data_IF_174846996783
#
_entry.id   IF_174846996783
#
_cell.length_a   1.000
_cell.length_b   1.000
_cell.length_c   1.000
_cell.angle_alpha   90.00
_cell.angle_beta   90.00
_cell.angle_gamma   90.00
#
_symmetry.space_group_name_H-M   'P 1'
#
loop_
_entity.id
_entity.type
_entity.pdbx_description
1 polymer ?
#
# COMPACT_ATOMS: atom_id res chain seq x y z
N UNK A 1 9.07 15.51 18.93
CA UNK A 1 10.22 14.14 18.10
C UNK A 1 9.58 12.80 17.61
N UNK A 2 8.67 12.86 17.23
CA UNK A 2 8.33 11.44 16.60
C UNK A 2 8.65 10.92 15.55
N UNK A 3 9.36 11.77 14.75
CA UNK A 3 9.76 11.58 12.87
C UNK A 3 10.71 10.27 13.60
N UNK A 4 12.09 10.50 14.29
CA UNK A 4 13.24 10.43 14.10
C UNK A 4 13.07 8.49 14.83
N UNK A 5 12.06 8.19 14.88
CA UNK A 5 11.91 6.47 15.17
C UNK A 5 11.52 5.89 13.92
N UNK A 6 11.49 6.28 13.07
CA UNK A 6 10.63 5.80 11.60
C UNK A 6 11.50 6.01 10.76
N UNK A 7 12.36 4.41 10.39
CA UNK A 7 13.81 4.07 9.72
C UNK A 7 12.84 4.07 8.38
N UNK A 8 11.98 4.38 7.78
CA UNK A 8 10.85 4.18 6.64
C UNK A 8 9.93 4.79 6.41
N UNK A 9 10.51 6.43 6.37
CA UNK A 9 9.86 7.34 6.31
C UNK A 9 9.02 7.15 4.94
N UNK A 10 7.68 7.58 4.92
CA UNK A 10 6.34 7.48 3.76
C UNK A 10 6.72 8.92 3.45
N UNK A 11 6.30 9.00 1.79
CA UNK A 11 5.89 10.31 1.28
C UNK A 11 4.62 11.20 1.33
N UNK A 12 3.70 10.47 2.24
CA UNK A 12 2.94 11.66 1.95
C UNK A 12 2.36 12.35 2.89
N UNK A 13 2.04 13.41 2.22
CA UNK A 13 1.69 14.96 3.47
C UNK A 13 0.66 14.55 4.30
N UNK A 14 0.14 15.56 4.84
CA UNK A 14 -0.95 15.62 6.33
C UNK A 14 -2.20 14.75 5.96
N UNK A 15 -3.13 13.70 6.07
CA UNK A 15 -3.85 12.83 5.36
C UNK A 15 -3.72 12.28 4.70
N UNK A 16 -2.31 12.00 3.84
CA UNK A 16 -2.73 11.41 3.02
C UNK A 16 -2.82 9.92 2.69
N UNK A 17 -2.77 9.28 3.49
CA UNK A 17 -2.94 7.58 3.81
C UNK A 17 -4.33 7.60 3.44
N UNK A 18 -5.18 8.71 3.83
CA UNK A 18 -6.86 8.41 3.47
C UNK A 18 -6.98 8.79 1.30
N UNK A 19 -6.51 9.59 1.49
CA UNK A 19 -6.54 10.01 -0.24
C UNK A 19 -5.54 8.76 -1.29
N UNK A 20 -4.91 8.31 -0.76
CA UNK A 20 -4.05 7.23 -1.07
C UNK A 20 -4.94 5.96 -1.55
N UNK A 21 -5.81 5.72 -0.15
CA UNK A 21 -6.57 4.37 0.05
C UNK A 21 -8.04 4.88 -0.84
N UNK A 22 -8.07 5.94 -1.27
CA UNK A 22 -9.68 6.28 -2.03
C UNK A 22 -8.81 6.04 -3.55
N UNK A 23 -7.47 6.92 -3.80
CA UNK A 23 -7.26 6.87 -5.24
C UNK A 23 -7.25 5.15 -5.37
N UNK A 24 -6.88 4.13 -4.60
CA UNK A 24 -6.60 2.91 -5.29
C UNK A 24 -7.64 2.33 -5.19
N UNK A 25 -8.39 2.55 -4.40
CA UNK A 25 -9.61 1.76 -4.40
C UNK A 25 -10.55 2.67 -5.54
N UNK A 26 -10.42 3.66 -6.12
CA UNK A 26 -10.80 4.62 -7.77
C UNK A 26 -10.11 3.27 -8.96
N UNK A 27 -8.86 3.33 -8.59
CA UNK A 27 -7.90 2.34 -9.87
C UNK A 27 -8.45 0.81 -10.09
N UNK A 28 -9.12 0.27 -8.96
CA UNK A 28 -9.11 -0.95 -8.71
C UNK A 28 -10.61 -1.07 -9.18
N UNK A 29 -11.39 -0.36 -8.90
CA UNK A 29 -12.80 0.10 -9.67
C UNK A 29 -12.74 0.04 -11.04
N UNK A 30 -11.67 0.99 -11.82
CA UNK A 30 -11.66 0.84 -12.87
C UNK A 30 -10.99 -0.29 -13.68
N UNK A 31 -10.15 -0.67 -13.44
CA UNK A 31 -9.51 -1.71 -13.95
C UNK A 31 -10.06 -2.90 -13.51
N UNK A 32 -11.28 -3.57 -12.92
CA UNK A 32 -11.91 -4.66 -12.71
C UNK A 32 -13.37 -3.98 -13.20
N UNK A 33 -14.15 -3.54 -15.05
CA UNK A 33 -14.99 -3.48 -14.73
C UNK A 33 -16.05 -4.65 -15.07
N UNK A 34 -16.10 -6.19 -14.85
CA UNK A 34 -16.93 -6.94 -14.35
C UNK A 34 -16.21 -7.91 -13.56
N UNK A 35 -17.01 -8.03 -12.22
CA UNK A 35 -17.28 -9.63 -12.09
C UNK A 35 -16.48 -9.96 -11.06
N UNK A 36 -15.60 -9.44 -10.24
CA UNK A 36 -15.06 -10.47 -8.65
C UNK A 36 -16.26 -10.02 -7.88
N UNK A 37 -16.88 -11.61 -7.25
CA UNK A 37 -17.57 -11.72 -6.31
C UNK A 37 -17.03 -11.43 -4.82
N UNK A 38 -17.60 -10.64 -4.01
CA UNK A 38 -17.73 -10.46 -3.22
C UNK A 38 -17.17 -8.84 -2.79
N UNK A 39 -17.95 -8.24 -3.34
CA UNK A 39 -17.87 -6.73 -3.28
C UNK A 39 -18.49 -6.40 -1.48
N UNK A 40 -19.10 -7.42 -0.57
CA UNK A 40 -19.48 -7.46 0.52
C UNK A 40 -18.32 -6.87 2.07
N UNK A 41 -18.13 -5.38 1.60
CA UNK A 41 -18.09 -4.95 2.62
C UNK A 41 -15.93 -4.59 2.85
N UNK A 42 -15.38 -4.36 2.21
CA UNK A 42 -14.24 -4.22 2.08
C UNK A 42 -13.96 -2.16 2.08
N UNK A 43 -14.03 -2.18 3.32
CA UNK A 43 -14.16 -0.50 3.55
C UNK A 43 -12.76 -0.13 3.87
N UNK A 44 -11.64 -1.04 3.59
CA UNK A 44 -10.30 -0.38 4.09
C UNK A 44 -9.59 -1.52 3.04
N UNK A 45 -8.49 -0.87 2.45
CA UNK A 45 -7.29 -1.76 1.89
C UNK A 45 -6.57 -2.22 2.89
N UNK A 46 -5.54 -3.76 2.70
CA UNK A 46 -5.01 -4.37 3.48
C UNK A 46 -3.95 -3.40 4.24
N UNK A 47 -3.79 -2.90 5.17
CA UNK A 47 -2.67 -2.05 5.58
C UNK A 47 -0.89 -2.26 4.80
N UNK A 48 -1.11 -3.35 4.77
CA UNK A 48 0.52 -3.82 4.27
C UNK A 48 0.31 -3.27 2.34
N UNK A 49 -0.68 -3.54 1.68
CA UNK A 49 -1.02 -2.90 0.66
C UNK A 49 -0.52 -1.43 0.51
N UNK A 50 -1.39 -1.04 1.24
CA UNK A 50 -1.35 0.73 1.51
C UNK A 50 0.14 1.44 1.99
N UNK A 51 0.63 0.50 2.77
CA UNK A 51 2.32 0.65 3.10
C UNK A 51 3.22 0.62 2.42
N UNK A 52 3.17 -0.14 1.68
CA UNK A 52 3.63 -0.45 0.17
C UNK A 52 3.34 0.41 -0.66
N UNK A 53 2.20 1.12 -0.92
CA UNK A 53 2.09 2.21 -2.01
C UNK A 53 2.16 3.49 -1.03
N UNK A 54 2.04 3.89 -0.24
CA UNK A 54 3.00 5.11 0.52
C UNK A 54 4.02 4.96 0.44
N UNK A 55 5.14 4.13 0.22
CA UNK A 55 6.55 4.25 0.23
C UNK A 55 7.06 4.16 -1.10
N UNK A 56 6.08 4.00 -2.35
CA UNK A 56 6.58 4.38 -3.80
C UNK A 56 6.57 5.98 -4.47
N UNK A 57 7.70 6.13 -5.19
CA UNK A 57 7.58 7.29 -6.12
C UNK A 57 6.02 6.88 -7.01
N UNK A 58 5.82 8.02 -7.96
CA UNK A 58 4.84 8.03 -9.27
C UNK A 58 5.95 6.66 -10.10
N UNK A 59 6.93 6.65 -10.37
CA UNK A 59 7.76 5.97 -10.93
C UNK A 59 7.45 4.54 -10.90
N UNK A 60 6.80 3.94 -9.36
CA UNK A 60 6.93 2.54 -8.67
C UNK A 60 7.77 2.20 -8.22
N UNK A 61 8.76 2.73 -8.22
CA UNK A 61 10.35 2.75 -7.38
C UNK A 61 9.71 2.83 -6.10
N UNK A 62 10.34 2.37 -4.93
CA UNK A 62 10.59 2.46 -3.53
C UNK A 62 11.37 3.42 -3.19
N UNK A 63 11.12 4.28 -2.32
CA UNK A 63 12.60 5.48 -1.60
C UNK A 63 13.78 4.96 -1.41
N UNK A 64 13.65 3.25 -1.05
CA UNK A 64 15.01 3.41 -0.82
C UNK A 64 15.03 1.71 -0.45
N UNK A 65 15.97 0.69 -1.00
CA UNK A 65 16.41 -0.07 -1.29
C UNK A 65 15.93 -1.24 0.06
N UNK A 66 16.23 -0.69 0.90
CA UNK A 66 15.20 -1.44 2.72
C UNK A 66 14.32 -1.63 2.52
N UNK A 67 13.30 -0.50 2.08
CA UNK A 67 12.25 0.01 1.94
C UNK A 67 11.34 -1.38 0.85
N UNK A 68 12.27 -1.70 -0.22
CA UNK A 68 11.86 -2.14 -1.20
C UNK A 68 12.34 -4.16 -0.72
N UNK A 69 13.12 -4.15 0.13
CA UNK A 69 13.53 -5.44 0.89
C UNK A 69 12.54 -6.06 1.91
N UNK A 70 11.97 -5.02 2.60
CA UNK A 70 11.14 -5.31 3.69
C UNK A 70 10.02 -5.28 2.97
N UNK A 71 8.96 -4.66 1.86
CA UNK A 71 8.05 -4.78 0.86
C UNK A 71 7.90 -6.38 0.26
N UNK A 72 9.08 -6.74 -0.01
CA UNK A 72 9.08 -8.34 -0.66
C UNK A 72 9.09 -9.11 0.29
N UNK A 73 9.82 -9.16 1.59
CA UNK A 73 9.51 -9.78 2.89
C UNK A 73 7.64 -9.78 3.36
N UNK A 74 7.45 -8.79 2.85
CA UNK A 74 5.93 -8.73 3.22
C UNK A 74 5.22 -10.01 2.12
N UNK A 75 5.49 -9.99 0.96
CA UNK A 75 4.33 -10.45 0.09
C UNK A 75 4.80 -12.26 0.38
N UNK A 76 6.14 -12.30 0.45
CA UNK A 76 6.70 -13.84 1.22
C UNK A 76 6.54 -14.30 1.82
N UNK A 77 5.54 -13.64 2.96
CA UNK A 77 5.08 -14.15 4.61
C UNK A 77 3.51 -14.23 4.46
N UNK A 78 2.90 -13.91 3.15
CA UNK A 78 1.91 -14.27 2.15
C UNK A 78 1.10 -15.42 1.75
N UNK A 79 2.91 -15.82 1.09
CA UNK A 79 2.89 -16.98 0.00
C UNK A 79 3.56 -18.20 1.23
N UNK A 80 3.55 -18.46 2.13
CA UNK A 80 4.16 -19.35 3.37
C UNK A 80 3.31 -19.68 3.53
N UNK A 81 1.98 -19.35 3.67
CA UNK A 81 0.40 -19.61 4.35
C UNK A 81 -0.42 -20.39 3.74
N UNK A 82 -0.06 -21.07 2.66
CA UNK A 82 -1.25 -21.56 1.55
C UNK A 82 -0.41 -23.12 1.13
#
# INVERSE_FOLDING_TARGET
EIAKKNVHPHILSRGGYEKLEQKMMKEASASNPIGASDTSTITRLPRHVTWKRARQRPSGEYTSEETASIARRIVSSYNNNI
#
